data_IF_917753781777
#
_entry.id   IF_917753781777
#
_cell.length_a   1.000
_cell.length_b   1.000
_cell.length_c   1.000
_cell.angle_alpha   90.00
_cell.angle_beta   90.00
_cell.angle_gamma   90.00
#
_symmetry.space_group_name_H-M   'P 1'
#
loop_
_entity.id
_entity.type
_entity.pdbx_description
1 polymer ?
#
# COMPACT_ATOMS: atom_id res chain seq x y z
N UNK A 1 12.32 -4.30 7.36
CA UNK A 1 10.73 -3.74 7.28
C UNK A 1 9.73 -4.61 6.39
N UNK A 2 10.27 -5.10 5.38
CA UNK A 2 10.03 -5.69 3.99
C UNK A 2 8.84 -6.57 4.29
N UNK A 3 9.00 -7.50 5.61
CA UNK A 3 7.43 -8.27 5.80
C UNK A 3 6.63 -7.72 6.38
N UNK A 4 6.70 -6.32 7.21
CA UNK A 4 5.37 -5.46 7.49
C UNK A 4 4.91 -4.69 6.31
N UNK A 5 5.47 -4.68 4.95
CA UNK A 5 5.11 -3.98 3.72
C UNK A 5 4.41 -5.23 3.25
N UNK A 6 4.80 -6.38 3.39
CA UNK A 6 4.27 -7.21 2.72
C UNK A 6 2.83 -7.69 3.11
N UNK A 7 2.84 -7.11 4.21
CA UNK A 7 2.11 -7.51 5.15
C UNK A 7 0.43 -6.51 5.44
N UNK A 8 1.29 -5.01 4.68
CA UNK A 8 0.56 -4.11 4.45
C UNK A 8 -0.87 -3.90 3.93
N UNK A 9 -2.09 -4.19 4.20
CA UNK A 9 -3.28 -4.01 3.81
C UNK A 9 -3.95 -3.22 3.97
N UNK A 10 -5.34 -2.89 3.51
CA UNK A 10 -6.07 -1.72 3.87
C UNK A 10 -7.09 -2.36 4.55
N UNK A 11 -7.46 -1.33 5.61
CA UNK A 11 -8.47 -1.98 6.80
C UNK A 11 -9.88 -1.72 5.78
N UNK A 12 -10.96 -2.66 6.22
CA UNK A 12 -12.37 -2.76 5.66
C UNK A 12 -12.89 -1.16 5.58
N UNK A 13 -12.31 -0.27 6.93
CA UNK A 13 -13.46 0.58 7.19
C UNK A 13 -12.35 1.67 6.47
N UNK A 14 -10.64 2.06 6.68
CA UNK A 14 -10.09 2.70 6.07
C UNK A 14 -10.54 3.25 4.71
N UNK A 15 -10.44 4.77 4.26
CA UNK A 15 -10.49 5.31 3.00
C UNK A 15 -9.45 5.15 2.45
N UNK A 16 -9.44 5.62 1.50
CA UNK A 16 -8.46 4.87 0.11
C UNK A 16 -7.05 6.33 0.31
N UNK A 17 -7.33 7.57 0.78
CA UNK A 17 -6.28 8.81 0.70
C UNK A 17 -5.38 8.15 2.16
N UNK A 18 -6.10 7.39 3.16
CA UNK A 18 -5.34 6.87 4.87
C UNK A 18 -4.74 5.73 4.17
N UNK A 19 -5.20 5.32 3.41
CA UNK A 19 -4.16 4.11 3.25
C UNK A 19 -2.80 4.36 2.45
N UNK A 20 -3.35 5.40 1.18
CA UNK A 20 -1.93 5.90 0.75
C UNK A 20 -0.84 6.26 1.27
N UNK A 21 -1.81 7.16 2.33
CA UNK A 21 -0.73 8.07 3.31
C UNK A 21 0.12 7.24 4.50
N UNK A 22 -0.11 5.73 4.21
CA UNK A 22 0.30 5.20 5.71
C UNK A 22 1.62 4.22 4.97
N UNK A 23 0.78 3.67 3.60
CA UNK A 23 1.86 3.42 2.47
C UNK A 23 3.16 4.26 2.16
N UNK A 24 3.04 5.07 2.28
CA UNK A 24 3.81 6.42 1.57
C UNK A 24 4.67 6.44 2.85
N UNK A 25 4.06 6.56 4.17
CA UNK A 25 4.82 6.73 5.51
C UNK A 25 5.84 5.34 5.99
N UNK A 26 5.67 4.10 5.32
CA UNK A 26 5.69 3.29 5.75
C UNK A 26 7.29 3.13 4.44
N UNK A 27 7.26 3.27 3.39
CA UNK A 27 8.23 3.66 2.34
C UNK A 27 9.10 4.28 2.93
N UNK A 28 8.93 5.91 2.98
CA UNK A 28 9.73 6.83 3.25
C UNK A 28 10.60 5.95 4.43
N UNK A 29 10.46 5.40 5.87
CA UNK A 29 10.61 4.63 7.05
C UNK A 29 11.79 3.84 6.05
N UNK A 30 11.37 3.09 5.29
CA UNK A 30 11.86 1.90 4.79
C UNK A 30 13.41 2.41 4.01
N UNK A 31 13.07 3.50 3.21
CA UNK A 31 14.27 4.11 2.44
C UNK A 31 15.29 5.00 3.58
N UNK A 32 14.81 5.70 4.53
CA UNK A 32 15.62 6.08 5.85
C UNK A 32 16.56 4.90 6.50
N UNK A 33 15.84 3.39 6.59
CA UNK A 33 16.81 2.77 6.89
C UNK A 33 17.66 1.69 5.55
N UNK A 34 17.49 2.28 4.66
CA UNK A 34 18.31 1.32 3.86
C UNK A 34 18.01 0.91 2.71
N UNK A 35 16.68 0.66 2.92
CA UNK A 35 15.95 -0.10 2.24
C UNK A 35 15.36 0.00 0.87
N UNK A 36 16.26 -0.42 0.20
CA UNK A 36 15.62 0.02 -1.31
C UNK A 36 14.35 -0.70 -1.84
N UNK A 37 13.51 0.38 -1.58
CA UNK A 37 11.94 0.22 -2.61
C UNK A 37 11.34 0.42 -4.02
N UNK A 38 11.53 -0.38 -5.20
CA UNK A 38 11.14 0.33 -6.67
C UNK A 38 10.02 0.99 -6.63
N UNK A 39 9.65 2.48 -6.94
CA UNK A 39 8.28 2.98 -6.70
C UNK A 39 7.53 2.20 -7.44
N UNK A 40 7.33 1.52 -8.30
CA UNK A 40 6.75 0.23 -8.60
C UNK A 40 6.12 -0.40 -8.35
N UNK A 41 6.85 -1.61 -6.65
CA UNK A 41 6.29 -2.28 -6.03
C UNK A 41 5.09 -1.19 -5.31
N UNK A 42 5.51 0.24 -4.83
CA UNK A 42 4.46 0.94 -4.45
C UNK A 42 3.14 0.80 -5.06
N UNK A 43 3.63 1.56 -6.54
CA UNK A 43 2.35 1.56 -7.45
C UNK A 43 1.54 0.18 -7.43
N UNK A 44 1.87 -0.66 -7.69
CA UNK A 44 1.28 -2.04 -8.19
C UNK A 44 0.70 -2.33 -7.02
N UNK A 45 1.17 -2.45 -5.31
CA UNK A 45 0.65 -2.65 -4.16
C UNK A 45 -0.86 -1.53 -4.07
N UNK A 46 -0.69 -1.02 -4.41
CA UNK A 46 -1.91 0.41 -4.43
C UNK A 46 -2.98 -0.07 -5.20
N UNK A 47 -2.62 -0.14 -6.25
CA UNK A 47 -3.66 -0.78 -7.41
C UNK A 47 -4.21 -1.56 -7.34
N UNK A 48 -3.67 -2.61 -6.93
CA UNK A 48 -3.98 -4.16 -6.68
C UNK A 48 -5.30 -3.99 -5.60
N UNK A 49 -4.91 -3.03 -4.54
CA UNK A 49 -6.03 -3.18 -3.64
C UNK A 49 -7.20 -1.76 -3.71
N UNK A 50 -6.63 -0.77 -4.44
CA UNK A 50 -8.24 -0.23 -5.07
C UNK A 50 -8.55 -1.29 -6.32
N UNK A 51 -8.40 -2.50 -6.86
CA UNK A 51 -9.02 -3.10 -7.90
C UNK A 51 -9.62 -3.88 -7.17
N UNK A 52 -9.02 -4.34 -6.03
CA UNK A 52 -10.11 -5.30 -5.26
C UNK A 52 -11.47 -4.96 -4.25
N UNK A 53 -11.06 -3.18 -4.31
CA UNK A 53 -12.27 -2.90 -3.72
C UNK A 53 -13.03 -2.01 -4.93
N UNK A 54 -12.89 -2.34 -6.07
CA UNK A 54 -13.73 -1.22 -6.71
C UNK A 54 -14.46 -2.78 -7.91
N UNK A 55 -13.70 -3.98 -7.92
CA UNK A 55 -14.24 -5.07 -8.57
C UNK A 55 -15.59 -5.51 -7.68
N UNK A 56 -15.78 -5.27 -6.53
CA UNK A 56 -16.71 -5.62 -6.04
C UNK A 56 -18.33 -4.69 -6.22
N UNK A 57 -17.51 -3.89 -6.96
CA UNK A 57 -18.87 -2.50 -7.45
C UNK A 57 -19.50 -3.02 -8.54
N UNK A 58 -19.33 -4.05 -9.44
CA UNK A 58 -19.65 -4.80 -10.43
C UNK A 58 -19.97 -6.19 -10.15
N UNK A 59 -21.39 -5.86 -9.49
CA UNK A 59 -22.45 -7.17 -9.69
C UNK A 59 -23.93 -6.64 -8.95
#
# INVERSE_FOLDING_TARGET
MCREYERYEMYSSEIVEQYFSRVTNLVNKMRVYGEDIPESKVVEKILRIMLMKFDHVVN
#
